data_IF_588482345737
#
_entry.id   IF_588482345737
#
_cell.length_a   1.000
_cell.length_b   1.000
_cell.length_c   1.000
_cell.angle_alpha   90.00
_cell.angle_beta   90.00
_cell.angle_gamma   90.00
#
_symmetry.space_group_name_H-M   'P 1'
#
loop_
_entity.id
_entity.type
_entity.pdbx_description
1 polymer ?
#
# COMPACT_ATOMS: atom_id res chain seq x y z
N UNK A 1 23.54 15.20 15.36
CA UNK A 1 21.94 15.15 16.10
C UNK A 1 21.27 14.58 15.05
N UNK A 2 20.68 14.19 14.59
CA UNK A 2 19.62 13.34 13.49
C UNK A 2 18.01 14.09 14.40
N UNK A 3 17.69 14.98 13.32
CA UNK A 3 16.00 15.39 13.41
C UNK A 3 15.53 14.46 12.55
N UNK A 4 14.08 14.15 13.52
CA UNK A 4 13.40 13.26 12.64
C UNK A 4 11.89 14.12 12.94
N UNK A 5 11.70 14.37 11.51
CA UNK A 5 10.55 15.28 11.07
C UNK A 5 8.93 14.51 10.27
N UNK A 6 7.96 14.14 10.97
CA UNK A 6 7.05 13.50 11.05
C UNK A 6 6.10 13.75 9.32
N UNK A 7 6.11 13.28 8.75
CA UNK A 7 5.30 13.69 7.16
C UNK A 7 3.76 13.72 7.17
N UNK A 8 3.24 13.62 8.64
CA UNK A 8 2.08 13.38 8.53
C UNK A 8 0.88 13.01 7.79
N UNK A 9 1.57 11.78 7.42
CA UNK A 9 0.73 10.78 6.36
C UNK A 9 0.33 9.89 6.86
N UNK A 10 -0.54 8.44 6.37
CA UNK A 10 -0.29 7.27 6.48
C UNK A 10 0.07 6.50 4.84
N UNK A 11 0.93 5.70 5.00
CA UNK A 11 0.81 4.42 4.24
C UNK A 11 0.69 3.57 4.48
N UNK A 12 0.93 1.97 3.57
CA UNK A 12 0.77 0.78 4.36
C UNK A 12 1.70 0.61 5.22
N UNK A 13 1.24 -0.48 5.81
CA UNK A 13 2.50 -0.79 6.78
C UNK A 13 3.59 -1.10 6.24
N UNK A 14 4.60 -0.26 6.17
CA UNK A 14 6.04 -0.85 5.13
C UNK A 14 6.70 -1.88 6.23
N UNK A 15 7.25 -2.90 5.04
CA UNK A 15 8.19 -3.86 5.33
C UNK A 15 9.41 -3.54 4.81
N UNK A 16 9.54 -3.15 4.10
CA UNK A 16 10.96 -2.11 3.36
C UNK A 16 10.14 -0.72 2.25
N UNK A 17 11.16 0.46 2.69
CA UNK A 17 10.94 1.26 2.18
C UNK A 17 12.28 1.40 1.08
N UNK A 18 12.12 1.92 -0.03
CA UNK A 18 13.20 2.24 -0.59
C UNK A 18 12.82 3.29 -1.96
N UNK A 19 13.72 4.39 -1.71
CA UNK A 19 13.84 5.51 -2.39
C UNK A 19 14.01 4.95 -3.72
N UNK A 20 13.37 5.61 -5.39
CA UNK A 20 13.83 5.59 -6.25
C UNK A 20 14.53 6.70 -7.01
N UNK A 21 13.66 7.85 -7.23
CA UNK A 21 14.33 9.26 -7.49
C UNK A 21 13.21 10.17 -7.22
N UNK A 22 13.52 11.36 -7.46
CA UNK A 22 13.02 12.78 -8.00
C UNK A 22 11.48 12.47 -7.35
N UNK A 23 11.76 12.42 -5.44
CA UNK A 23 10.94 12.35 -4.34
C UNK A 23 9.98 11.29 -4.63
N UNK A 24 10.13 10.08 -5.51
CA UNK A 24 9.10 8.86 -5.11
C UNK A 24 10.14 7.42 -4.36
N UNK A 25 9.25 7.43 -3.38
CA UNK A 25 9.57 6.12 -2.76
C UNK A 25 8.51 5.09 -2.92
N UNK A 26 9.26 3.25 -3.25
CA UNK A 26 8.67 2.28 -3.30
C UNK A 26 8.26 1.89 -1.78
N UNK A 27 6.78 1.93 -1.37
CA UNK A 27 7.04 1.19 0.17
C UNK A 27 6.47 -0.14 -0.39
N UNK A 28 6.73 -1.19 0.20
CA UNK A 28 6.78 -2.29 -0.12
C UNK A 28 6.33 -2.78 1.25
N UNK A 29 4.97 -3.21 0.79
CA UNK A 29 4.24 -4.01 2.07
C UNK A 29 3.73 -5.48 2.30
N UNK A 30 3.99 -6.47 3.42
CA UNK A 30 3.82 -7.51 3.47
C UNK A 30 2.31 -7.87 3.91
N UNK A 31 2.05 -6.97 4.95
CA UNK A 31 0.58 -7.41 5.46
C UNK A 31 -0.60 -6.84 4.84
N UNK A 32 -0.35 -6.13 3.55
CA UNK A 32 -1.45 -4.93 2.49
C UNK A 32 -0.90 -5.15 1.29
N UNK A 33 -1.36 -4.07 0.88
CA UNK A 33 -0.90 -3.48 -0.62
C UNK A 33 0.51 -2.93 -1.03
N UNK A 34 1.67 -3.38 -1.49
CA UNK A 34 2.99 -2.11 -2.01
C UNK A 34 2.08 -0.66 -2.49
N UNK A 35 2.42 0.07 -2.51
CA UNK A 35 2.74 1.42 -2.64
C UNK A 35 3.51 2.28 -2.98
N UNK A 36 3.33 2.99 -4.42
CA UNK A 36 4.64 3.97 -4.67
C UNK A 36 4.03 5.23 -4.67
N UNK A 37 4.89 6.50 -3.75
CA UNK A 37 4.31 7.36 -3.04
C UNK A 37 5.28 8.46 -4.06
N UNK A 38 4.38 9.90 -3.56
CA UNK A 38 5.59 10.83 -3.91
C UNK A 38 5.80 11.42 -2.71
N UNK A 39 6.74 12.27 -1.87
CA UNK A 39 7.03 12.97 -1.35
C UNK A 39 7.18 13.89 -2.36
N UNK A 40 6.39 15.52 -1.71
CA UNK A 40 6.48 17.08 -1.84
C UNK A 40 6.93 17.61 -1.06
N UNK A 41 7.89 19.38 -1.97
CA UNK A 41 8.29 19.86 -0.54
C UNK A 41 7.28 20.75 0.11
N UNK A 42 5.86 21.04 -0.70
CA UNK A 42 5.03 21.45 0.37
C UNK A 42 4.28 20.65 0.88
N UNK A 43 3.07 20.86 2.27
CA UNK A 43 2.33 20.65 2.58
C UNK A 43 1.17 20.31 1.95
N UNK A 44 -0.02 19.25 1.75
CA UNK A 44 -1.39 19.57 1.38
C UNK A 44 -2.13 20.21 2.51
N UNK A 45 -3.18 20.38 2.10
CA UNK A 45 -4.67 20.71 3.11
C UNK A 45 -4.75 20.31 4.35
N UNK A 46 -4.27 18.87 4.66
CA UNK A 46 -4.21 17.82 5.89
C UNK A 46 -2.90 18.05 6.64
N UNK A 47 -1.95 19.09 5.87
CA UNK A 47 -0.64 18.79 6.44
C UNK A 47 0.67 17.71 6.21
N UNK A 48 0.02 16.99 5.09
CA UNK A 48 0.90 15.35 4.97
C UNK A 48 1.29 16.05 3.87
N UNK A 49 2.77 15.75 3.27
CA UNK A 49 3.61 15.63 2.47
C UNK A 49 3.66 14.09 1.43
N UNK A 50 2.99 13.64 1.75
CA UNK A 50 3.21 12.45 1.21
C UNK A 50 2.14 11.73 0.34
N UNK A 51 1.65 11.74 -0.99
CA UNK A 51 0.58 11.42 -2.11
C UNK A 51 1.00 9.98 -2.72
N UNK A 52 -0.14 8.93 -2.44
CA UNK A 52 -0.06 7.86 -2.95
C UNK A 52 -0.55 8.32 -4.78
N UNK A 53 0.62 7.26 -5.36
CA UNK A 53 0.31 7.12 -6.88
C UNK A 53 0.10 6.29 -7.42
N UNK A 54 0.53 4.91 -6.97
CA UNK A 54 -0.23 3.94 -7.36
C UNK A 54 0.11 2.85 -6.29
N UNK A 55 -0.93 1.79 -6.35
CA UNK A 55 -1.00 0.80 -5.59
C UNK A 55 -1.28 -0.71 -5.94
N UNK A 56 -0.11 -1.62 -5.38
CA UNK A 56 -0.22 -2.84 -5.68
C UNK A 56 -0.71 -4.11 -5.24
N UNK A 57 -1.70 -4.46 -5.67
CA UNK A 57 -2.29 -5.69 -4.93
C UNK A 57 -1.68 -6.89 -4.42
N UNK A 58 -1.84 -6.43 -2.75
CA UNK A 58 -1.39 -7.50 -2.41
C UNK A 58 -2.44 -8.75 -1.46
N UNK A 59 -2.49 -10.14 -2.37
CA UNK A 59 -3.31 -10.94 -1.51
C UNK A 59 -2.99 -11.06 -0.34
N UNK A 60 -1.71 -11.42 0.05
CA UNK A 60 -1.33 -11.68 1.91
C UNK A 60 -1.66 -10.90 3.04
N UNK A 61 -1.44 -11.52 4.20
CA UNK A 61 -1.29 -12.96 3.94
C UNK A 61 -3.03 -13.29 3.80
N UNK A 62 -2.86 -14.81 3.31
CA UNK A 62 -4.41 -15.28 3.02
C UNK A 62 -4.47 -16.26 4.07
N UNK A 63 -5.40 -15.62 5.51
CA UNK A 63 -5.72 -16.40 6.45
C UNK A 63 -6.37 -17.93 6.70
N UNK A 64 -7.51 -17.17 5.09
CA UNK A 64 -8.37 -18.67 5.53
C UNK A 64 -8.93 -18.15 3.83
N UNK A 65 -9.42 -19.25 3.31
CA UNK A 65 -10.02 -18.65 1.82
C UNK A 65 -11.25 -20.40 1.87
N UNK A 66 -11.91 -20.11 0.90
CA UNK A 66 -12.86 -21.27 0.36
C UNK A 66 -13.37 -20.92 -1.17
N UNK A 67 -13.77 -21.94 -1.70
CA UNK A 67 -14.03 -22.07 -2.99
C UNK A 67 -15.99 -21.93 -2.94
N UNK A 68 -16.51 -20.77 -4.10
CA UNK A 68 -17.92 -20.31 -3.92
C UNK A 68 -18.18 -20.30 -5.85
N UNK A 69 -19.16 -20.96 -6.11
CA UNK A 69 -19.76 -20.35 -7.62
C UNK A 69 -20.83 -19.42 -7.40
N UNK A 70 -20.51 -18.04 -7.21
CA UNK A 70 -21.24 -16.92 -7.36
C UNK A 70 -21.93 -17.22 -8.33
N UNK A 71 -21.46 -17.65 -9.72
CA UNK A 71 -22.88 -17.17 -10.69
C UNK A 71 -23.52 -18.50 -11.52
N UNK A 72 -23.25 -19.55 -10.45
CA UNK A 72 -23.90 -20.87 -10.73
C UNK A 72 -24.05 -21.06 -12.24
N UNK A 73 -22.71 -20.80 -12.77
CA UNK A 73 -22.19 -21.30 -13.98
C UNK A 73 -21.41 -22.67 -13.98
N UNK A 74 -20.94 -23.07 -13.22
CA UNK A 74 -19.96 -24.38 -12.60
C UNK A 74 -18.58 -23.79 -12.94
N UNK A 75 -18.32 -22.58 -12.57
CA UNK A 75 -17.30 -21.81 -12.30
C UNK A 75 -16.76 -21.36 -10.65
N UNK A 76 -15.81 -22.26 -10.45
CA UNK A 76 -15.83 -21.91 -8.90
C UNK A 76 -14.76 -20.81 -8.64
N UNK A 77 -15.23 -19.84 -7.78
CA UNK A 77 -14.31 -18.47 -7.28
C UNK A 77 -13.41 -18.75 -6.08
N UNK A 78 -12.24 -18.42 -6.24
CA UNK A 78 -12.05 -18.40 -4.60
C UNK A 78 -12.26 -17.14 -4.03
N UNK A 79 -12.88 -17.40 -2.91
CA UNK A 79 -13.07 -15.96 -1.33
C UNK A 79 -12.47 -16.14 -0.53
N UNK A 80 -11.12 -15.14 -0.30
CA UNK A 80 -10.43 -14.75 1.16
C UNK A 80 -11.11 -14.95 2.00
N UNK A 81 -11.25 -15.22 3.50
CA UNK A 81 -11.72 -15.10 4.58
C UNK A 81 -10.67 -14.26 5.21
#
# INVERSE_FOLDING_TARGET
LVHLHPLHSQTSIAECLTYLDNGVVFVGSRLGDSQLVKLNVDSNEQGSYVVAMETFTNLGPIVDMCVVDLERQGQGQVMLI
#
